data_IF_780150264678
#
_entry.id   IF_780150264678
#
_cell.length_a   1.000
_cell.length_b   1.000
_cell.length_c   1.000
_cell.angle_alpha   90.00
_cell.angle_beta   90.00
_cell.angle_gamma   90.00
#
_symmetry.space_group_name_H-M   'P 1'
#
loop_
_entity.id
_entity.type
_entity.pdbx_description
1 polymer ?
#
# COMPACT_ATOMS: atom_id res chain seq x y z
N UNK A 1 11.92 24.30 -4.42
CA UNK A 1 10.99 24.17 -3.87
C UNK A 1 10.16 22.53 -3.76
N UNK A 2 11.25 21.50 -4.53
CA UNK A 2 11.74 20.15 -4.00
C UNK A 2 11.96 19.49 -2.89
N UNK A 3 12.48 19.87 -2.02
CA UNK A 3 13.51 20.13 -0.74
C UNK A 3 12.14 19.79 0.57
N UNK A 4 11.82 21.21 0.12
CA UNK A 4 10.24 21.64 1.69
C UNK A 4 9.21 21.02 1.27
N UNK A 5 8.78 20.46 -0.20
CA UNK A 5 7.76 19.59 -0.36
C UNK A 5 7.72 18.07 0.28
N UNK A 6 9.02 17.43 -0.66
CA UNK A 6 9.37 16.22 0.24
C UNK A 6 9.33 16.15 1.26
N UNK A 7 9.70 17.02 2.34
CA UNK A 7 9.47 16.76 4.20
C UNK A 7 7.80 16.78 4.02
N UNK A 8 7.33 18.04 3.64
CA UNK A 8 6.28 18.19 4.37
C UNK A 8 5.17 17.05 3.50
N UNK A 9 5.31 16.67 2.84
CA UNK A 9 4.57 15.32 2.22
C UNK A 9 5.15 14.26 2.94
N UNK A 10 6.15 13.53 3.28
CA UNK A 10 7.02 12.66 4.76
C UNK A 10 6.23 12.96 6.29
N UNK A 11 6.12 14.36 6.04
CA UNK A 11 5.59 14.46 7.44
C UNK A 11 4.09 13.90 7.86
N UNK A 12 2.96 14.49 6.45
CA UNK A 12 1.63 14.50 6.10
C UNK A 12 1.52 12.87 6.33
N UNK A 13 2.32 12.33 5.41
CA UNK A 13 2.42 10.58 5.74
C UNK A 13 2.06 10.02 6.75
N UNK A 14 3.09 10.34 7.59
CA UNK A 14 3.32 9.98 8.87
C UNK A 14 2.08 10.21 9.66
N UNK A 15 1.75 11.55 9.85
CA UNK A 15 0.54 11.70 10.44
C UNK A 15 -0.82 11.20 9.98
N UNK A 16 -0.98 11.08 8.55
CA UNK A 16 -2.31 9.92 8.30
C UNK A 16 -2.23 8.45 8.35
N UNK A 17 -1.02 8.09 8.59
CA UNK A 17 -0.79 6.35 8.81
C UNK A 17 -0.78 6.68 10.68
N UNK A 18 -0.50 7.56 11.25
CA UNK A 18 -0.55 7.55 12.92
C UNK A 18 -1.72 7.52 13.30
N UNK A 19 -2.79 8.60 12.39
CA UNK A 19 -4.27 8.41 12.62
C UNK A 19 -5.19 7.82 12.45
N UNK A 20 -4.56 7.33 11.32
CA UNK A 20 -5.21 5.53 11.16
C UNK A 20 -5.19 4.38 12.16
N UNK A 21 -3.86 4.10 12.36
CA UNK A 21 -3.60 3.47 13.62
C UNK A 21 -4.39 3.76 14.72
N UNK A 22 -4.44 4.76 15.21
CA UNK A 22 -4.76 5.73 16.68
C UNK A 22 -6.42 5.60 16.33
N UNK A 23 -7.32 5.86 15.29
CA UNK A 23 -8.78 5.46 15.36
C UNK A 23 -9.03 3.98 15.12
N UNK A 24 -8.18 3.30 14.79
CA UNK A 24 -8.16 1.31 14.81
C UNK A 24 -8.01 0.66 15.96
N UNK A 25 -6.86 1.12 16.81
CA UNK A 25 -6.33 0.63 17.84
C UNK A 25 -7.03 -0.49 18.20
N UNK A 26 -8.08 -0.22 19.25
CA UNK A 26 -9.01 -1.25 19.75
C UNK A 26 -9.03 -2.36 19.17
N UNK A 27 -9.55 -2.30 18.08
CA UNK A 27 -9.98 -3.42 17.03
C UNK A 27 -8.88 -4.23 16.21
N UNK A 28 -7.57 -3.05 16.28
CA UNK A 28 -6.83 -3.61 15.05
C UNK A 28 -5.83 -4.84 14.62
N UNK A 29 -5.70 -5.37 16.17
CA UNK A 29 -5.41 -6.67 16.21
C UNK A 29 -6.83 -7.97 16.02
N UNK A 30 -7.92 -7.38 16.29
CA UNK A 30 -9.14 -8.52 16.02
C UNK A 30 -9.28 -8.52 13.71
N UNK A 31 -8.81 -7.20 13.22
CA UNK A 31 -8.82 -7.00 12.28
C UNK A 31 -7.38 -7.48 11.29
N UNK A 32 -7.13 -7.83 12.01
CA UNK A 32 -5.46 -8.05 11.40
C UNK A 32 -5.59 -9.55 11.35
N UNK A 33 -6.27 -10.71 12.62
CA UNK A 33 -6.18 -11.54 12.69
C UNK A 33 -7.28 -12.30 11.20
N UNK A 34 -8.07 -11.33 11.11
CA UNK A 34 -9.22 -11.65 10.30
C UNK A 34 -8.75 -11.25 8.62
N UNK A 35 -8.46 -9.86 8.46
CA UNK A 35 -8.08 -9.82 7.07
C UNK A 35 -6.37 -9.86 6.62
N UNK A 36 -5.58 -9.59 7.97
CA UNK A 36 -4.21 -9.55 7.63
C UNK A 36 -3.48 -10.73 6.58
N UNK A 37 -3.49 -12.07 6.28
CA UNK A 37 -2.86 -12.62 5.71
C UNK A 37 -3.77 -12.75 4.17
N UNK A 38 -5.05 -12.32 3.90
CA UNK A 38 -5.48 -12.11 2.98
C UNK A 38 -5.44 -10.84 1.92
N UNK A 39 -4.98 -10.08 3.06
CA UNK A 39 -4.83 -8.72 2.44
C UNK A 39 -3.14 -8.67 2.17
N UNK A 40 -2.73 -9.31 2.75
CA UNK A 40 -0.96 -8.99 2.33
C UNK A 40 -0.40 -10.34 1.14
N UNK A 41 -1.23 -11.53 0.95
CA UNK A 41 -1.40 -12.38 -0.20
C UNK A 41 -1.75 -11.76 -1.45
N UNK A 42 -2.84 -10.39 -1.33
CA UNK A 42 -3.31 -9.85 -2.20
C UNK A 42 -2.09 -8.77 -2.96
N UNK A 43 -1.48 -8.39 -1.75
CA UNK A 43 -0.94 -7.18 -2.43
C UNK A 43 0.73 -7.44 -2.75
N UNK A 44 0.95 -8.47 -2.02
CA UNK A 44 2.43 -8.91 -2.96
C UNK A 44 1.95 -9.65 -4.04
N UNK A 45 1.02 -10.54 -4.06
CA UNK A 45 0.37 -10.80 -5.55
C UNK A 45 0.41 -10.40 -6.73
N UNK A 46 -0.35 -8.91 -6.58
CA UNK A 46 -0.74 -7.95 -7.03
C UNK A 46 1.15 -6.65 -7.57
N UNK A 47 1.72 -6.80 -6.62
CA UNK A 47 3.26 -5.91 -6.83
C UNK A 47 3.91 -7.25 -7.59
N UNK A 48 3.74 -8.58 -7.51
CA UNK A 48 4.78 -9.19 -7.94
C UNK A 48 4.44 -9.36 -9.43
N UNK A 49 3.03 -10.12 -9.95
CA UNK A 49 2.57 -9.74 -11.12
C UNK A 49 2.62 -8.21 -12.03
N UNK A 50 2.93 -6.83 -11.47
CA UNK A 50 2.65 -6.06 -11.89
C UNK A 50 4.02 -5.58 -12.13
N UNK A 51 5.54 -6.10 -11.20
CA UNK A 51 6.51 -6.16 -11.56
C UNK A 51 6.74 -7.29 -12.98
N UNK A 52 6.77 -8.59 -12.48
CA UNK A 52 6.44 -9.70 -14.18
C UNK A 52 6.26 -8.91 -15.43
N UNK A 53 4.90 -8.40 -15.31
CA UNK A 53 4.28 -8.19 -16.40
C UNK A 53 5.25 -7.26 -17.09
N UNK A 54 5.44 -5.85 -16.02
CA UNK A 54 6.66 -4.66 -16.62
C UNK A 54 7.68 -5.43 -17.36
N UNK A 55 8.78 -6.42 -16.90
CA UNK A 55 9.88 -6.98 -17.57
C UNK A 55 9.14 -7.76 -18.68
N UNK A 56 8.03 -8.48 -18.65
CA UNK A 56 7.66 -9.13 -19.69
C UNK A 56 7.57 -8.17 -21.04
N UNK A 57 7.01 -7.16 -21.17
CA UNK A 57 7.03 -5.88 -21.70
C UNK A 57 8.08 -5.29 -21.99
N UNK A 58 9.08 -5.98 -21.62
CA UNK A 58 10.70 -5.26 -22.05
C UNK A 58 10.64 -3.76 -21.30
N UNK A 59 10.15 -3.70 -20.01
CA UNK A 59 10.27 -2.10 -19.62
C UNK A 59 11.99 -2.26 -18.56
N UNK A 60 12.35 -0.87 -18.51
CA UNK A 60 13.23 -0.45 -18.03
C UNK A 60 12.95 -1.19 -16.26
N UNK A 61 14.27 -1.30 -15.62
CA UNK A 61 14.24 -1.76 -13.93
C UNK A 61 13.54 -0.86 -13.32
N UNK A 62 13.71 0.50 -13.53
CA UNK A 62 13.38 1.92 -12.65
C UNK A 62 11.34 1.51 -13.31
N UNK A 63 11.09 1.40 -14.16
CA UNK A 63 9.18 1.38 -14.90
C UNK A 63 9.11 -0.19 -13.95
N UNK A 64 9.18 -0.97 -13.83
CA UNK A 64 8.87 -2.05 -13.16
C UNK A 64 9.06 -2.01 -12.17
N UNK A 65 9.62 -1.46 -11.27
CA UNK A 65 9.23 -1.07 -9.54
C UNK A 65 8.53 0.15 -10.00
N UNK A 66 8.28 1.36 -10.21
CA UNK A 66 7.60 1.69 -10.53
C UNK A 66 6.10 1.47 -10.68
N UNK A 67 5.99 0.17 -11.58
CA UNK A 67 4.59 -0.74 -11.58
C UNK A 67 3.98 -1.18 -11.13
N UNK A 68 4.87 -1.74 -9.88
CA UNK A 68 4.49 -2.56 -9.24
C UNK A 68 3.76 -2.10 -7.96
N UNK A 69 4.96 -0.79 -7.23
CA UNK A 69 4.32 0.28 -6.24
C UNK A 69 3.19 0.51 -6.64
N UNK A 70 3.15 0.50 -7.72
CA UNK A 70 1.63 1.63 -8.25
C UNK A 70 0.53 0.47 -8.35
N UNK A 71 0.86 -0.98 -8.64
CA UNK A 71 -0.25 -2.05 -8.17
C UNK A 71 -0.42 -2.64 -6.83
N UNK A 72 0.14 -2.30 -6.17
CA UNK A 72 0.30 -2.55 -4.84
C UNK A 72 -0.26 -1.81 -4.00
N UNK A 73 0.00 -0.31 -3.73
CA UNK A 73 -0.62 0.89 -3.08
C UNK A 73 -1.87 1.22 -4.12
N UNK A 74 -2.89 1.09 -3.11
CA UNK A 74 -4.60 1.33 -3.64
C UNK A 74 -5.17 2.49 -2.58
N UNK A 75 -6.40 2.37 -3.40
CA UNK A 75 -7.11 3.74 -2.63
C UNK A 75 -7.65 3.50 -1.36
N UNK A 76 -7.52 3.24 -0.44
CA UNK A 76 -8.10 3.04 0.56
C UNK A 76 -9.18 3.45 1.12
N UNK A 77 -9.16 4.82 0.45
CA UNK A 77 -10.70 5.63 1.18
C UNK A 77 -11.49 5.70 0.48
N UNK A 78 -11.18 5.17 -1.03
CA UNK A 78 -12.46 5.20 -1.79
C UNK A 78 -12.78 3.78 -1.57
N UNK A 79 -11.79 2.34 -1.05
CA UNK A 79 -12.30 1.22 -0.80
C UNK A 79 -13.54 0.92 0.63
N UNK A 80 -12.77 1.84 1.46
CA UNK A 80 -13.97 2.40 2.81
C UNK A 80 -15.12 2.81 2.28
N UNK A 81 -15.41 4.28 1.69
CA UNK A 81 -16.17 4.46 0.87
C UNK A 81 -17.31 3.56 -0.04
N UNK A 82 -16.63 3.24 -0.56
CA UNK A 82 -17.44 1.95 -1.32
C UNK A 82 -18.12 0.90 -0.44
N UNK A 83 -17.30 0.52 0.88
CA UNK A 83 -17.91 -0.43 1.49
C UNK A 83 -18.83 -0.21 2.38
N UNK A 84 -18.92 1.33 2.56
CA UNK A 84 -19.99 1.82 3.97
C UNK A 84 -20.78 2.28 3.18
N UNK A 85 -20.93 3.30 1.96
CA UNK A 85 -21.57 3.82 1.57
C UNK A 85 -22.50 3.01 0.37
N UNK A 86 -21.35 2.85 -0.72
CA UNK A 86 -21.74 1.78 -1.79
C UNK A 86 -23.11 0.36 -1.41
N UNK A 87 -22.41 -0.19 -0.63
CA UNK A 87 -22.59 -1.44 0.03
C UNK A 87 -23.18 -1.55 1.11
N UNK A 88 -23.44 -0.32 1.97
CA UNK A 88 -24.12 -0.45 2.72
C UNK A 88 -23.94 -1.31 3.92
N UNK A 89 -22.59 -2.23 4.23
CA UNK A 89 -22.10 -2.59 4.85
C UNK A 89 -20.43 -2.33 5.40
N UNK A 90 -20.43 -1.71 6.61
CA UNK A 90 -19.62 -1.17 7.75
C UNK A 90 -18.24 -2.25 7.53
N UNK A 91 -18.93 -3.79 8.37
CA UNK A 91 -18.27 -4.80 8.39
C UNK A 91 -16.98 -4.81 7.11
N UNK A 92 -17.56 -4.50 5.57
CA UNK A 92 -16.47 -4.70 4.82
C UNK A 92 -15.33 -3.96 4.67
N UNK A 93 -15.68 -2.54 5.58
CA UNK A 93 -14.23 -1.72 5.73
C UNK A 93 -13.08 -2.42 6.49
N UNK A 94 -13.24 -3.43 7.05
CA UNK A 94 -11.63 -4.26 7.34
C UNK A 94 -10.83 -4.84 6.94
N UNK A 95 -11.31 -4.89 5.41
CA UNK A 95 -10.27 -5.47 4.70
C UNK A 95 -9.47 -3.86 4.29
N UNK A 96 -10.25 -3.03 3.49
CA UNK A 96 -9.33 -2.07 3.20
C UNK A 96 -8.33 -0.98 4.08
N UNK A 97 -9.24 -1.36 5.39
CA UNK A 97 -8.50 -0.78 6.75
C UNK A 97 -7.23 -1.27 6.65
N UNK A 98 -7.38 -2.39 7.16
CA UNK A 98 -5.87 -3.59 6.78
C UNK A 98 -5.34 -3.63 5.86
N UNK A 99 -5.49 -3.78 4.49
CA UNK A 99 -4.57 -3.61 3.64
C UNK A 99 -4.07 -2.10 3.54
N UNK A 100 -4.78 -0.87 3.74
CA UNK A 100 -4.34 0.21 3.63
C UNK A 100 -2.98 0.72 4.56
N UNK A 101 -3.13 -0.22 5.66
CA UNK A 101 -2.01 -0.01 6.36
C UNK A 101 -0.72 -0.99 5.84
N UNK A 102 -1.11 -2.26 5.70
CA UNK A 102 0.06 -3.11 5.06
C UNK A 102 0.55 -2.90 3.79
N UNK A 103 -0.16 -2.22 2.74
CA UNK A 103 0.91 -1.57 1.48
C UNK A 103 1.46 -0.82 1.73
N UNK A 104 1.51 0.08 2.68
CA UNK A 104 2.79 1.20 2.90
C UNK A 104 3.94 0.34 3.15
N UNK A 105 3.83 -1.35 4.17
CA UNK A 105 4.88 -1.93 4.36
C UNK A 105 6.15 -2.37 3.54
N UNK A 106 5.01 -2.80 2.88
CA UNK A 106 5.12 -3.91 1.38
C UNK A 106 6.16 -2.76 0.53
N UNK A 107 5.72 -1.81 0.53
CA UNK A 107 6.11 -0.45 -0.35
C UNK A 107 7.21 -0.27 -0.41
N UNK A 108 7.40 0.10 1.35
CA UNK A 108 8.65 0.60 1.65
C UNK A 108 9.68 -0.50 1.63
N UNK A 109 9.58 -1.87 1.93
CA UNK A 109 10.55 -2.86 1.76
C UNK A 109 11.13 -2.75 -0.02
N UNK A 110 10.52 -2.90 -0.61
CA UNK A 110 10.91 -2.45 -1.83
C UNK A 110 11.45 -1.43 -2.42
N UNK A 111 11.11 -0.08 -2.06
CA UNK A 111 11.81 0.98 -2.07
C UNK A 111 13.16 0.91 -1.25
N UNK A 112 13.42 0.43 -0.21
CA UNK A 112 14.75 -0.52 0.87
C UNK A 112 15.95 -1.12 -0.26
N UNK A 113 14.80 -2.17 -0.95
CA UNK A 113 15.48 -3.00 -1.64
C UNK A 113 15.74 -3.00 -2.80
N UNK A 114 15.26 -1.79 -3.34
CA UNK A 114 15.37 -1.58 -4.77
C UNK A 114 16.72 -1.33 -5.61
N UNK A 115 18.08 -1.36 -4.79
CA UNK A 115 19.35 -1.40 -5.19
C UNK A 115 19.78 -2.48 -5.82
N UNK A 116 20.01 -3.87 -5.12
CA UNK A 116 20.08 -5.21 -5.33
C UNK A 116 18.78 -5.40 -6.59
N UNK A 117 17.97 -4.45 -7.20
CA UNK A 117 16.95 -5.46 -8.49
C UNK A 117 17.43 -4.14 -9.34
N UNK A 118 18.72 -3.66 -9.41
CA UNK A 118 19.72 -3.15 -10.99
C UNK A 118 19.10 -1.87 -10.93
N UNK A 119 18.48 -1.24 -9.94
CA UNK A 119 18.76 0.90 -9.84
C UNK A 119 19.92 1.52 -9.27
N UNK A 120 21.09 1.57 -10.16
CA UNK A 120 22.04 2.92 -9.43
C UNK A 120 21.41 3.80 -9.74
N UNK A 121 21.46 4.71 -8.22
CA UNK A 121 21.16 6.32 -8.37
C UNK A 121 21.78 7.01 -8.99
#
# INVERSE_FOLDING_TARGET
MEKPVKIASAIIFVLVVAGVILSIKDVFIAYLKEAGLPALLLNITTMTLGFLLALWFKLSRPQAISISIETGIQNGTLAITLATIALNNAEYAIVPAIYGLLMFVSAAIIIFIRKPLGIVD
#
